data_IF_242246514038
#
_entry.id   IF_242246514038
#
_cell.length_a   1.000
_cell.length_b   1.000
_cell.length_c   1.000
_cell.angle_alpha   90.00
_cell.angle_beta   90.00
_cell.angle_gamma   90.00
#
_symmetry.space_group_name_H-M   'P 1'
#
loop_
_entity.id
_entity.type
_entity.pdbx_description
1 polymer ?
#
# COMPACT_ATOMS: atom_id res chain seq x y z
N UNK A 1 12.43 -6.39 33.79
CA UNK A 1 10.61 -6.06 33.45
C UNK A 1 10.27 -5.22 31.97
N UNK A 2 10.40 -6.07 31.37
CA UNK A 2 10.30 -5.11 29.49
C UNK A 2 8.67 -5.68 28.82
N UNK A 3 7.95 -4.82 28.73
CA UNK A 3 6.67 -4.93 28.68
C UNK A 3 6.03 -5.90 27.25
N UNK A 4 6.26 -6.90 27.51
CA UNK A 4 4.63 -7.77 27.06
C UNK A 4 4.45 -8.25 25.19
N UNK A 5 5.09 -7.67 24.58
CA UNK A 5 4.48 -8.09 23.32
C UNK A 5 5.13 -9.53 22.90
N UNK A 6 5.57 -10.51 22.40
CA UNK A 6 5.69 -11.18 21.81
C UNK A 6 6.29 -10.58 20.05
N UNK A 7 7.53 -10.94 20.00
CA UNK A 7 8.24 -10.21 18.29
C UNK A 7 7.83 -11.83 17.22
N UNK A 8 6.94 -11.25 16.37
CA UNK A 8 6.77 -12.07 15.51
C UNK A 8 7.84 -13.29 14.87
N UNK A 9 9.40 -13.06 15.20
CA UNK A 9 10.53 -13.74 14.68
C UNK A 9 10.90 -14.48 16.02
N UNK A 10 10.42 -14.41 17.25
CA UNK A 10 10.95 -15.43 18.26
C UNK A 10 9.73 -16.30 18.18
N UNK A 11 8.66 -16.17 17.64
CA UNK A 11 7.95 -17.84 16.84
C UNK A 11 8.52 -18.15 15.99
N UNK A 12 9.12 -17.60 15.20
CA UNK A 12 10.00 -18.56 13.91
C UNK A 12 11.15 -18.95 14.72
N UNK A 13 11.37 -18.71 15.72
CA UNK A 13 12.85 -19.09 16.56
C UNK A 13 12.89 -20.69 17.08
N UNK A 14 11.66 -21.09 17.26
CA UNK A 14 11.65 -22.60 18.55
C UNK A 14 11.38 -23.56 17.18
N UNK A 15 12.07 -23.75 16.68
CA UNK A 15 12.90 -25.25 15.61
C UNK A 15 11.14 -25.56 14.52
N UNK A 16 10.31 -24.87 14.07
CA UNK A 16 9.01 -25.06 13.96
C UNK A 16 8.91 -25.98 12.96
N UNK A 17 7.85 -26.85 12.55
CA UNK A 17 7.38 -27.94 11.85
C UNK A 17 7.15 -26.84 10.38
N UNK A 18 7.09 -25.57 9.94
CA UNK A 18 7.25 -25.07 9.28
C UNK A 18 8.30 -24.96 7.84
N UNK A 19 9.53 -24.68 8.57
CA UNK A 19 10.99 -25.43 7.53
C UNK A 19 10.87 -26.86 6.97
N UNK A 20 9.90 -27.28 8.00
CA UNK A 20 10.23 -29.21 7.06
C UNK A 20 8.99 -28.92 6.44
N UNK A 21 8.29 -28.62 6.46
CA UNK A 21 7.19 -28.11 5.44
C UNK A 21 7.57 -27.78 4.34
N UNK A 22 8.27 -26.30 4.25
CA UNK A 22 9.16 -25.76 3.31
C UNK A 22 9.80 -26.69 2.52
N UNK A 23 10.58 -27.19 2.99
CA UNK A 23 11.70 -28.55 2.29
C UNK A 23 11.11 -29.23 1.59
N UNK A 24 10.02 -29.51 2.54
CA UNK A 24 8.99 -30.85 2.11
C UNK A 24 8.38 -30.90 0.46
N UNK A 25 7.55 -29.08 0.52
CA UNK A 25 7.20 -28.59 -0.31
C UNK A 25 8.28 -28.43 -1.48
N UNK A 26 8.93 -27.54 -1.11
CA UNK A 26 10.64 -27.40 -2.38
C UNK A 26 11.17 -28.80 -2.61
N UNK A 27 10.92 -29.66 -2.27
CA UNK A 27 11.58 -31.11 -2.41
C UNK A 27 10.25 -31.91 -3.67
N UNK A 28 9.15 -31.55 -2.95
CA UNK A 28 7.60 -32.06 -4.23
C UNK A 28 7.59 -31.25 -5.29
N UNK A 29 7.60 -29.54 -5.26
CA UNK A 29 7.75 -28.72 -5.96
C UNK A 29 8.73 -27.98 -6.70
N UNK A 30 9.85 -27.93 -6.07
CA UNK A 30 10.74 -27.10 -6.49
C UNK A 30 10.48 -25.89 -6.21
N UNK A 31 9.55 -25.29 -5.32
CA UNK A 31 9.29 -23.92 -5.15
C UNK A 31 9.64 -23.60 -3.82
N UNK A 32 10.49 -22.60 -3.49
CA UNK A 32 10.58 -22.06 -1.97
C UNK A 32 9.01 -21.15 -1.81
N UNK A 33 8.03 -21.58 -1.48
CA UNK A 33 6.92 -21.05 -1.34
C UNK A 33 6.84 -20.24 -0.10
N UNK A 34 7.09 -20.40 1.47
CA UNK A 34 7.17 -19.62 2.33
C UNK A 34 7.96 -18.09 2.05
N UNK A 35 9.68 -18.72 1.81
CA UNK A 35 10.23 -17.50 1.02
C UNK A 35 9.39 -16.01 0.26
N UNK A 36 8.58 -16.50 -0.87
CA UNK A 36 7.73 -15.82 -1.73
C UNK A 36 6.60 -15.12 -1.24
N UNK A 37 6.19 -15.70 -0.24
CA UNK A 37 5.07 -15.15 0.23
C UNK A 37 5.23 -14.13 1.28
N UNK A 38 6.46 -14.68 2.25
CA UNK A 38 7.32 -13.84 3.51
C UNK A 38 7.60 -12.14 2.67
N UNK A 39 8.19 -12.28 1.57
CA UNK A 39 8.47 -11.39 0.78
C UNK A 39 7.41 -10.25 0.45
N UNK A 40 6.28 -10.77 -0.73
CA UNK A 40 4.85 -10.32 -0.63
C UNK A 40 4.60 -9.69 0.70
N UNK A 41 4.87 -9.94 1.74
CA UNK A 41 4.36 -9.59 2.94
C UNK A 41 4.80 -9.03 3.88
N UNK A 42 6.45 -8.61 4.00
CA UNK A 42 6.99 -7.52 4.66
C UNK A 42 7.41 -6.03 3.96
N UNK A 43 6.72 -6.00 3.53
CA UNK A 43 6.28 -4.41 2.76
C UNK A 43 6.16 -3.84 3.94
N UNK A 44 6.48 -2.58 4.45
CA UNK A 44 6.14 -2.02 5.76
C UNK A 44 5.37 -0.82 4.72
N UNK A 45 4.02 -1.38 5.32
CA UNK A 45 2.60 -0.97 4.64
C UNK A 45 2.18 -0.05 5.66
N UNK A 46 2.46 -0.11 6.68
CA UNK A 46 2.65 0.94 7.61
C UNK A 46 3.38 1.82 7.64
N UNK A 47 4.14 2.58 7.16
CA UNK A 47 5.42 3.18 6.68
C UNK A 47 4.29 4.20 5.40
N UNK A 48 3.70 3.20 4.73
CA UNK A 48 2.89 3.68 3.42
C UNK A 48 2.07 4.39 4.01
N UNK A 49 0.87 4.22 4.47
CA UNK A 49 0.24 4.43 5.83
C UNK A 49 0.42 5.71 6.22
N UNK A 50 1.08 5.88 7.50
CA UNK A 50 2.20 6.99 7.80
C UNK A 50 2.28 7.87 7.07
N UNK A 51 2.78 7.97 6.06
CA UNK A 51 3.06 8.74 4.87
C UNK A 51 1.74 9.54 4.10
N UNK A 52 0.68 8.55 4.14
CA UNK A 52 -0.60 9.29 3.65
C UNK A 52 -1.44 10.59 4.51
N UNK A 53 -0.96 9.61 5.69
CA UNK A 53 -1.50 10.46 6.77
C UNK A 53 -0.62 12.31 6.64
N UNK A 54 0.53 11.82 6.43
CA UNK A 54 1.09 13.39 6.44
C UNK A 54 0.91 13.78 5.61
N UNK A 55 0.24 14.09 4.07
CA UNK A 55 -0.12 14.42 2.95
C UNK A 55 -1.03 14.76 3.28
N UNK A 56 -1.65 14.20 4.19
CA UNK A 56 -3.27 14.48 4.48
C UNK A 56 -3.11 16.42 5.75
N UNK A 57 -2.26 15.78 6.63
CA UNK A 57 -2.23 16.78 7.39
C UNK A 57 -1.56 18.27 6.38
N UNK A 58 -0.35 18.01 5.03
CA UNK A 58 -0.36 19.07 4.60
C UNK A 58 -0.95 19.70 3.63
N UNK A 59 -2.74 18.52 3.69
CA UNK A 59 -3.49 19.24 2.60
C UNK A 59 -4.23 20.30 3.51
N UNK A 60 -4.43 19.82 4.94
CA UNK A 60 -5.13 20.90 5.77
C UNK A 60 -4.50 22.30 6.15
N UNK A 61 -2.86 22.05 6.25
CA UNK A 61 -1.95 23.30 6.42
C UNK A 61 -1.86 24.40 4.96
N UNK A 62 -1.96 23.63 4.17
CA UNK A 62 -2.11 24.30 2.75
C UNK A 62 -3.71 24.97 2.48
N UNK A 63 -4.67 24.76 3.36
CA UNK A 63 -6.15 25.02 3.01
C UNK A 63 -6.28 25.98 4.15
N UNK A 64 -5.49 25.77 5.29
CA UNK A 64 -5.68 27.03 6.74
C UNK A 64 -4.64 27.77 5.68
N UNK A 65 -3.08 28.34 5.16
CA UNK A 65 -2.33 28.66 4.81
C UNK A 65 -3.38 29.90 3.63
N UNK A 66 -4.14 29.43 2.88
CA UNK A 66 -4.38 29.89 1.47
C UNK A 66 -6.13 30.86 2.72
N UNK A 67 -6.39 30.25 3.61
CA UNK A 67 -7.10 30.97 4.48
C UNK A 67 -6.50 32.25 5.12
N UNK A 68 -5.47 32.31 5.55
CA UNK A 68 -4.86 33.28 6.39
C UNK A 68 -4.57 34.25 5.62
N UNK A 69 -3.71 33.74 4.02
CA UNK A 69 -3.29 35.01 3.05
C UNK A 69 -4.84 35.60 2.71
N UNK A 70 -5.71 34.81 2.65
CA UNK A 70 -7.36 35.83 2.57
C UNK A 70 -8.03 36.82 3.52
N UNK A 71 -7.91 36.41 4.61
CA UNK A 71 -8.05 37.44 5.95
C UNK A 71 -7.12 38.42 6.00
N UNK A 72 -5.51 38.00 5.59
CA UNK A 72 -4.85 38.93 5.78
C UNK A 72 -5.05 39.90 4.87
N UNK A 73 -5.14 39.62 3.34
CA UNK A 73 -5.76 40.76 2.74
C UNK A 73 -6.62 41.65 2.57
N UNK A 74 -7.75 41.01 3.28
CA UNK A 74 -9.71 41.71 3.50
C UNK A 74 -9.33 42.33 4.42
N UNK A 75 -8.41 42.30 5.70
CA UNK A 75 -8.25 43.07 7.16
C UNK A 75 -7.31 44.23 6.27
N UNK A 76 -6.58 43.83 5.43
CA UNK A 76 -6.01 45.88 5.09
C UNK A 76 -6.55 46.33 3.70
N UNK A 77 -7.95 45.81 3.27
CA UNK A 77 -8.97 46.53 2.87
C UNK A 77 -9.26 47.53 3.07
N UNK A 78 -10.19 47.41 4.72
CA UNK A 78 -10.18 48.41 5.32
C UNK A 78 -9.85 49.69 5.76
N UNK A 79 -8.63 49.81 5.45
CA UNK A 79 -7.78 51.00 5.38
C UNK A 79 -7.02 50.92 4.55
N UNK A 80 -6.51 50.11 3.21
CA UNK A 80 -5.74 50.96 2.02
C UNK A 80 -6.55 50.90 0.96
N UNK A 81 -6.65 52.12 0.08
CA UNK A 81 -7.59 52.00 -0.62
C UNK A 81 -6.78 52.50 -1.98
N UNK A 82 -7.28 52.27 -3.24
CA UNK A 82 -6.53 52.55 -4.52
C UNK A 82 -5.99 51.75 -5.37
N UNK A 83 -5.75 52.14 -6.56
CA UNK A 83 -4.96 51.47 -7.69
C UNK A 83 -4.25 49.97 -6.92
N UNK A 84 -3.50 50.89 -6.50
CA UNK A 84 -2.36 50.08 -5.85
C UNK A 84 -2.54 48.36 -4.89
N UNK A 85 -3.98 48.98 -3.96
CA UNK A 85 -4.65 48.16 -3.35
C UNK A 85 -5.64 47.49 -3.80
N UNK A 86 -6.34 47.35 -4.86
CA UNK A 86 -6.92 46.79 -5.74
C UNK A 86 -6.00 45.89 -6.39
N UNK A 87 -5.09 45.91 -6.70
CA UNK A 87 -4.15 45.51 -7.75
C UNK A 87 -2.97 43.94 -6.83
N UNK A 88 -2.97 44.60 -5.46
CA UNK A 88 -3.03 43.52 -4.25
C UNK A 88 -3.53 42.84 -4.13
N UNK A 89 -4.73 42.97 -3.88
CA UNK A 89 -6.23 42.12 -3.15
C UNK A 89 -6.57 41.19 -4.13
N UNK A 90 -6.68 41.25 -6.00
CA UNK A 90 -6.52 40.37 -6.82
C UNK A 90 -5.29 39.14 -6.48
N UNK A 91 -4.18 39.84 -6.51
CA UNK A 91 -2.62 38.66 -6.59
C UNK A 91 -3.38 37.76 -5.26
N UNK A 92 -2.86 38.47 -4.05
CA UNK A 92 -2.78 37.97 -2.87
C UNK A 92 -4.34 36.91 -2.89
N UNK A 93 -5.77 37.33 -3.43
CA UNK A 93 -6.76 36.57 -2.81
C UNK A 93 -6.51 35.08 -4.60
N UNK A 94 -6.00 35.54 -5.46
CA UNK A 94 -5.44 34.85 -6.13
C UNK A 94 -4.23 33.24 -5.77
N UNK A 95 -3.06 33.95 -5.11
CA UNK A 95 -2.33 33.46 -4.24
C UNK A 95 -2.53 32.58 -3.23
N UNK A 96 -4.03 33.03 -2.42
CA UNK A 96 -4.74 32.30 -1.53
C UNK A 96 -5.52 31.21 -1.82
N UNK A 97 -6.16 31.49 -3.01
CA UNK A 97 -6.59 30.11 -3.93
C UNK A 97 -5.86 29.48 -4.64
N UNK A 98 -4.85 29.42 -5.10
CA UNK A 98 -3.77 28.45 -5.57
C UNK A 98 -3.20 27.82 -4.42
N UNK A 99 -2.80 28.32 -3.16
CA UNK A 99 -2.73 27.67 -1.89
C UNK A 99 -3.27 26.61 -1.61
N UNK A 100 -4.35 27.03 -1.26
CA UNK A 100 -5.75 26.49 -1.08
C UNK A 100 -6.36 25.54 -1.67
N UNK A 101 -5.91 25.38 -2.86
CA UNK A 101 -6.18 24.64 -4.09
C UNK A 101 -5.02 23.41 -3.95
N UNK A 102 -3.98 23.70 -3.71
CA UNK A 102 -3.03 22.19 -3.58
C UNK A 102 -3.51 21.60 -2.50
N UNK A 103 -4.53 21.37 -1.60
CA UNK A 103 -5.10 20.45 -0.48
C UNK A 103 -5.64 19.68 -1.40
N UNK A 104 -6.18 19.81 -2.66
CA UNK A 104 -6.54 18.83 -3.22
C UNK A 104 -6.29 18.04 -3.85
N UNK A 105 -4.95 18.63 -4.09
CA UNK A 105 -3.66 17.24 -4.83
C UNK A 105 -3.21 16.26 -3.70
N UNK A 106 -3.07 16.89 -2.40
CA UNK A 106 -2.25 17.20 -1.37
C UNK A 106 -3.86 15.46 -0.67
N UNK A 107 -4.86 16.17 -0.47
CA UNK A 107 -6.17 14.51 -0.55
C UNK A 107 -6.19 13.32 -1.34
N UNK A 108 -5.65 13.61 -2.58
CA UNK A 108 -5.65 12.69 -3.55
C UNK A 108 -4.91 11.94 -3.04
N UNK A 109 -3.13 12.33 -2.89
CA UNK A 109 -2.22 11.33 -3.07
C UNK A 109 -2.68 10.38 -1.04
N UNK A 110 -3.20 11.42 -0.18
CA UNK A 110 -3.49 10.74 0.86
C UNK A 110 -4.47 9.30 0.60
N UNK A 111 -5.25 9.92 0.06
CA UNK A 111 -6.37 8.38 -0.54
C UNK A 111 -5.57 7.62 -1.14
N UNK A 112 -4.91 7.61 -2.22
CA UNK A 112 -4.52 6.66 -3.19
C UNK A 112 -3.57 5.84 -1.93
N UNK A 113 -2.86 6.71 -0.76
CA UNK A 113 -1.92 5.78 -0.36
C UNK A 113 -2.52 5.01 0.44
N UNK A 114 -3.56 5.09 0.73
CA UNK A 114 -4.35 4.92 2.02
C UNK A 114 -5.03 3.31 1.37
N UNK A 115 -5.13 3.37 0.06
CA UNK A 115 -5.63 2.30 -0.70
C UNK A 115 -4.81 1.08 -0.88
N UNK A 116 -3.34 1.59 -1.15
CA UNK A 116 -2.94 0.87 -1.67
C UNK A 116 -2.18 0.21 -0.04
N UNK A 117 -2.16 0.61 0.48
CA UNK A 117 -1.63 0.25 2.35
C UNK A 117 -3.08 -1.00 2.68
N UNK A 118 -4.06 -0.51 2.02
CA UNK A 118 -5.52 -1.33 2.64
C UNK A 118 -5.08 -2.68 1.51
N UNK A 119 -5.05 -2.37 0.47
CA UNK A 119 -4.87 -3.30 -0.07
C UNK A 119 -3.47 -4.35 0.01
N UNK A 120 -2.29 -4.18 0.11
CA UNK A 120 -1.34 -4.72 0.55
C UNK A 120 -1.80 -5.95 1.64
N UNK A 121 -2.56 -5.01 2.74
CA UNK A 121 -3.13 -5.19 4.14
C UNK A 121 -3.98 -6.76 3.92
N UNK A 122 -5.06 -6.53 2.92
CA UNK A 122 -5.78 -7.46 2.20
C UNK A 122 -5.17 -8.92 1.30
N UNK A 123 -4.29 -8.26 0.51
CA UNK A 123 -3.04 -9.58 -0.14
C UNK A 123 -2.73 -10.38 0.98
N UNK A 124 -1.43 -9.56 2.13
CA UNK A 124 -1.11 -10.59 3.43
C UNK A 124 -2.15 -11.36 3.48
N UNK A 125 -3.56 -11.09 4.15
CA UNK A 125 -4.12 -12.25 4.24
C UNK A 125 -4.60 -13.22 3.58
N UNK A 126 -5.05 -12.95 2.51
CA UNK A 126 -5.37 -13.25 1.42
C UNK A 126 -3.87 -14.84 1.22
N UNK A 127 -2.64 -14.28 1.12
CA UNK A 127 -1.56 -14.98 1.02
C UNK A 127 -1.80 -15.88 2.33
N UNK A 128 -1.75 -15.22 3.31
CA UNK A 128 -1.92 -16.27 5.04
C UNK A 128 -2.71 -17.08 4.81
N UNK A 129 -4.25 -17.02 3.90
CA UNK A 129 -5.24 -18.30 3.82
C UNK A 129 -4.67 -19.16 2.94
N UNK A 130 -4.12 -18.74 2.13
CA UNK A 130 -3.37 -19.70 1.37
C UNK A 130 -2.18 -20.78 1.69
N UNK A 131 -1.59 -19.76 2.30
CA UNK A 131 -0.33 -20.55 2.65
C UNK A 131 -0.66 -21.65 4.10
N UNK A 132 -2.15 -21.25 4.80
CA UNK A 132 -2.74 -22.35 5.33
C UNK A 132 -2.80 -23.41 4.70
N UNK A 133 -3.65 -23.50 3.61
CA UNK A 133 -4.42 -24.40 2.77
C UNK A 133 -2.93 -25.03 2.51
N UNK A 134 -2.11 -24.70 1.70
CA UNK A 134 -1.00 -25.50 1.38
C UNK A 134 -0.43 -26.29 2.42
N UNK A 135 -0.33 -26.06 3.78
CA UNK A 135 0.20 -26.69 4.84
C UNK A 135 -0.61 -28.05 5.34
N UNK A 136 -2.52 -27.72 5.20
CA UNK A 136 -2.98 -28.61 5.10
C UNK A 136 -3.18 -29.64 3.95
N UNK A 137 -3.42 -29.42 2.76
CA UNK A 137 -2.84 -29.69 2.07
C UNK A 137 -1.47 -31.11 1.96
N UNK A 138 -0.93 -30.60 2.65
CA UNK A 138 0.39 -31.21 2.37
C UNK A 138 0.71 -32.15 3.42
N UNK A 139 0.35 -31.87 4.88
CA UNK A 139 -0.16 -32.73 5.97
C UNK A 139 -0.98 -33.83 5.64
N UNK A 140 -2.39 -33.89 4.82
CA UNK A 140 -3.17 -34.72 4.25
C UNK A 140 -2.26 -35.60 3.33
N UNK A 141 -1.62 -35.12 2.47
CA UNK A 141 -1.09 -35.70 1.06
C UNK A 141 -0.32 -37.02 2.30
N UNK A 142 1.31 -36.60 3.52
CA UNK A 142 1.88 -37.21 3.49
C UNK A 142 1.38 -38.39 4.84
N UNK A 143 -0.29 -38.18 5.32
CA UNK A 143 -0.85 -38.84 6.08
C UNK A 143 -1.81 -39.85 5.18
N UNK A 144 -1.62 -39.67 4.24
CA UNK A 144 -2.11 -40.32 2.82
C UNK A 144 -1.20 -41.55 2.26
N UNK A 145 0.16 -40.83 2.06
CA UNK A 145 1.18 -41.67 1.66
C UNK A 145 1.85 -42.54 2.94
N UNK A 146 1.82 -42.38 4.14
CA UNK A 146 2.08 -42.88 5.32
C UNK A 146 0.98 -44.57 5.69
N UNK A 147 -0.15 -43.96 5.27
CA UNK A 147 -1.09 -44.89 5.43
C UNK A 147 -1.25 -46.05 4.10
N UNK A 148 -0.90 -45.34 2.62
CA UNK A 148 -0.79 -46.59 1.92
C UNK A 148 0.26 -47.39 1.81
N UNK A 149 1.71 -46.58 2.37
CA UNK A 149 3.02 -47.38 2.64
C UNK A 149 2.65 -48.61 4.19
N UNK A 150 1.75 -47.86 5.06
CA UNK A 150 1.38 -49.04 5.72
C UNK A 150 0.49 -50.35 5.45
N UNK A 151 -0.52 -50.00 4.16
CA UNK A 151 -1.39 -50.98 3.65
C UNK A 151 -0.70 -51.79 2.86
N UNK A 152 0.06 -51.46 2.13
CA UNK A 152 1.15 -52.06 0.59
C UNK A 152 1.01 -53.62 0.21
N UNK A 153 0.83 -54.20 1.75
CA UNK A 153 0.73 -55.61 1.49
C UNK A 153 -0.45 -56.11 1.05
N UNK A 154 -1.40 -55.33 1.19
CA UNK A 154 -3.08 -55.46 0.61
C UNK A 154 -2.61 -55.17 -0.88
N UNK A 155 -1.88 -54.84 -1.44
CA UNK A 155 -2.07 -54.12 -3.51
C UNK A 155 -2.52 -53.33 -3.25
N UNK A 156 -4.07 -53.02 -3.17
CA UNK A 156 -5.21 -52.14 -2.98
C UNK A 156 -5.04 -50.76 -2.02
N UNK A 157 -4.39 -50.76 -1.06
CA UNK A 157 -3.83 -50.06 0.14
C UNK A 157 -2.81 -48.78 -0.57
N UNK A 158 -1.91 -49.86 -1.03
CA UNK A 158 -0.76 -48.62 -1.50
C UNK A 158 -1.39 -47.85 -2.78
N UNK A 159 -1.70 -48.18 -3.67
CA UNK A 159 -2.65 -47.63 -4.93
C UNK A 159 -3.51 -46.19 -4.83
N UNK A 160 -4.53 -46.88 -3.32
CA UNK A 160 -5.36 -45.72 -3.10
C UNK A 160 -4.50 -44.46 -2.19
N UNK A 161 -3.77 -44.95 -1.65
CA UNK A 161 -2.93 -43.67 -0.40
C UNK A 161 -1.73 -42.74 -1.33
N UNK A 162 -1.37 -43.47 -2.42
CA UNK A 162 -0.17 -42.99 -3.05
C UNK A 162 -1.00 -42.03 -4.89
N UNK A 163 -2.40 -42.27 -5.06
CA UNK A 163 -3.22 -41.55 -5.41
C UNK A 163 -3.91 -40.13 -4.81
N UNK A 164 -4.09 -40.52 -4.00
CA UNK A 164 -4.87 -39.13 -3.02
C UNK A 164 -3.23 -38.13 -2.57
N UNK A 165 -2.05 -38.40 -2.17
CA UNK A 165 -0.93 -38.24 -2.05
C UNK A 165 -0.82 -36.93 -3.01
N UNK A 166 -0.87 -37.95 -4.54
CA UNK A 166 -0.57 -37.17 -5.92
C UNK A 166 -1.84 -35.92 -6.25
N UNK A 167 -2.79 -36.52 -6.00
CA UNK A 167 -4.01 -35.50 -5.57
C UNK A 167 -3.75 -34.17 -4.56
N UNK A 168 -3.34 -34.53 -3.69
CA UNK A 168 -2.69 -33.25 -2.55
C UNK A 168 -1.61 -32.48 -3.39
N UNK A 169 -0.91 -33.26 -3.84
CA UNK A 169 0.65 -32.27 -4.19
C UNK A 169 -0.11 -31.63 -5.95
N UNK A 170 -1.41 -32.13 -6.44
CA UNK A 170 -1.93 -31.58 -7.83
C UNK A 170 -2.36 -30.01 -7.39
N UNK A 171 -3.48 -29.93 -6.17
CA UNK A 171 -4.12 -28.95 -4.94
C UNK A 171 -2.74 -28.11 -4.94
N UNK A 172 -1.67 -28.57 -4.34
CA UNK A 172 -0.54 -27.48 -3.69
C UNK A 172 -0.43 -26.74 -4.63
N UNK A 173 0.08 -27.49 -6.06
CA UNK A 173 0.77 -26.31 -7.31
C UNK A 173 -0.44 -25.43 -7.90
N UNK A 174 -1.86 -26.30 -7.76
CA UNK A 174 -2.67 -24.92 -7.40
C UNK A 174 -2.84 -23.49 -7.22
N UNK A 175 -2.72 -23.92 -5.97
CA UNK A 175 -2.66 -22.68 -4.69
C UNK A 175 -1.47 -22.15 -4.61
N UNK A 176 -0.29 -22.64 -5.12
CA UNK A 176 0.83 -21.42 -5.70
C UNK A 176 0.41 -20.90 -6.58
N UNK A 177 0.09 -21.45 -7.92
CA UNK A 177 -0.16 -20.40 -9.30
C UNK A 177 -1.17 -19.13 -8.53
N UNK A 178 -2.58 -19.74 -7.82
CA UNK A 178 -3.71 -18.42 -7.41
C UNK A 178 -2.61 -17.21 -6.64
N UNK A 179 -1.59 -17.67 -5.37
CA UNK A 179 -0.91 -17.33 -5.28
C UNK A 179 0.11 -16.34 -5.25
N UNK A 180 0.94 -17.10 -7.07
CA UNK A 180 1.43 -15.68 -7.69
C UNK A 180 0.53 -14.93 -8.60
N UNK A 181 -0.93 -15.45 -9.05
CA UNK A 181 -1.65 -14.55 -9.38
C UNK A 181 -2.22 -13.27 -8.73
N UNK A 182 -2.28 -13.42 -7.73
CA UNK A 182 -2.67 -12.33 -6.63
C UNK A 182 -1.69 -11.75 -6.51
N UNK A 183 -0.46 -12.24 -6.14
CA UNK A 183 0.54 -11.19 -5.84
C UNK A 183 1.07 -10.19 -7.37
N UNK A 184 0.90 -11.05 -8.69
CA UNK A 184 1.40 -10.40 -9.52
C UNK A 184 0.15 -9.12 -9.77
N UNK A 185 -1.06 -9.28 -9.67
CA UNK A 185 -2.42 -8.72 -9.87
C UNK A 185 -2.35 -7.28 -8.63
N UNK A 186 -1.90 -7.64 -7.39
CA UNK A 186 -2.06 -6.51 -6.67
C UNK A 186 -0.77 -5.65 -6.89
N UNK A 187 0.15 -6.35 -7.31
CA UNK A 187 1.45 -5.60 -7.46
C UNK A 187 1.47 -4.32 -8.74
N UNK A 188 0.92 -5.29 -9.47
CA UNK A 188 -0.01 -4.29 -10.72
C UNK A 188 -0.67 -3.00 -10.44
N UNK A 189 -1.64 -3.59 -9.34
CA UNK A 189 -2.99 -2.44 -8.97
C UNK A 189 -1.78 -1.41 -8.21
N UNK A 190 -1.31 -2.05 -7.11
CA UNK A 190 -0.34 -0.71 -6.15
C UNK A 190 0.53 0.16 -7.05
N UNK A 191 1.15 -0.73 -8.10
CA UNK A 191 2.32 0.45 -9.11
C UNK A 191 1.14 1.20 -10.09
N UNK A 192 0.19 1.22 -9.81
CA UNK A 192 -0.68 1.96 -11.00
C UNK A 192 -1.49 3.35 -10.33
N UNK A 193 -1.45 2.99 -8.85
CA UNK A 193 -1.79 4.00 -7.26
C UNK A 193 -0.54 5.02 -7.40
N UNK A 194 0.40 4.59 -7.41
CA UNK A 194 1.14 5.12 -7.59
C UNK A 194 1.88 6.18 -8.56
N UNK A 195 1.03 5.84 -9.86
CA UNK A 195 1.85 6.65 -11.20
C UNK A 195 0.78 7.69 -10.61
N UNK A 196 0.01 8.04 -9.78
CA UNK A 196 -0.90 9.04 -9.73
C UNK A 196 -0.25 10.41 -9.48
N UNK A 197 0.48 10.36 -8.07
CA UNK A 197 1.02 11.51 -7.64
C UNK A 197 2.01 12.26 -8.58
N UNK A 198 3.20 11.35 -9.82
CA UNK A 198 3.17 11.83 -10.88
C UNK A 198 2.67 12.90 -11.77
N UNK A 199 1.62 12.10 -12.21
CA UNK A 199 0.61 12.73 -13.06
C UNK A 199 -0.14 14.05 -12.20
N UNK A 200 -0.06 14.23 -10.70
CA UNK A 200 -0.60 15.42 -9.64
C UNK A 200 0.39 16.24 -9.79
N UNK A 201 1.63 16.15 -9.84
CA UNK A 201 2.55 16.85 -9.66
C UNK A 201 2.82 17.69 -10.98
N UNK A 202 2.04 17.72 -12.63
CA UNK A 202 1.96 17.50 -13.92
C UNK A 202 0.61 18.89 -13.84
N UNK A 203 0.29 18.49 -12.83
CA UNK A 203 -1.12 19.39 -12.65
C UNK A 203 -1.53 20.15 -11.26
N UNK A 204 -0.82 20.45 -10.43
CA UNK A 204 -1.24 20.93 -9.33
C UNK A 204 -0.56 22.45 -9.92
N UNK A 205 -0.67 23.16 -10.39
CA UNK A 205 -0.13 24.16 -11.52
C UNK A 205 1.25 25.07 -10.83
N UNK A 206 1.97 25.40 -11.28
CA UNK A 206 2.84 26.42 -11.52
C UNK A 206 2.77 27.18 -10.46
N UNK A 207 3.10 27.67 -9.26
CA UNK A 207 2.79 28.94 -8.36
C UNK A 207 4.13 29.60 -8.89
N UNK A 208 4.68 29.54 -9.84
CA UNK A 208 5.38 30.65 -11.23
C UNK A 208 4.56 31.25 -11.86
N UNK A 209 3.48 30.34 -12.61
CA UNK A 209 2.24 30.37 -13.03
C UNK A 209 1.62 31.79 -12.62
N UNK A 210 1.56 32.55 -11.34
CA UNK A 210 1.02 33.43 -10.56
C UNK A 210 2.13 34.74 -10.74
N UNK A 211 1.76 35.56 -12.09
CA UNK A 211 3.07 36.26 -11.93
C UNK A 211 2.72 37.82 -11.28
N UNK A 212 3.58 38.07 -10.99
CA UNK A 212 3.50 39.59 -10.44
C UNK A 212 2.82 40.53 -11.08
N UNK A 213 2.09 41.67 -10.56
CA UNK A 213 1.37 42.57 -11.13
C UNK A 213 2.66 43.64 -11.63
N UNK A 214 2.42 43.52 -13.45
CA UNK A 214 3.11 44.45 -14.19
C UNK A 214 2.83 45.81 -14.12
N UNK A 215 1.78 46.23 -13.84
CA UNK A 215 1.72 47.74 -13.94
C UNK A 215 3.14 48.35 -12.56
N UNK A 216 3.39 49.69 -12.85
CA UNK A 216 4.39 49.97 -12.09
C UNK A 216 3.33 50.93 -11.24
N UNK A 217 3.52 50.90 -10.08
CA UNK A 217 2.83 51.61 -8.80
C UNK A 217 2.53 53.71 -9.43
N UNK A 218 1.30 53.95 -9.77
CA UNK A 218 0.39 54.89 -10.05
C UNK A 218 0.64 55.54 -8.70
N UNK A 219 1.13 56.70 -8.24
CA UNK A 219 0.79 57.68 -7.18
C UNK A 219 -0.67 58.03 -7.24
N UNK A 220 -1.86 58.30 -6.15
CA UNK A 220 -3.01 59.04 -6.45
C UNK A 220 -2.68 60.29 -6.74
N UNK A 221 -3.33 60.82 -7.98
CA UNK A 221 -2.90 62.77 -8.08
C UNK A 221 -2.12 62.55 -9.63
N UNK A 222 -2.09 61.58 -10.73
CA UNK A 222 -1.15 62.00 -12.09
C UNK A 222 -2.37 61.55 -13.04
#
# INVERSE_FOLDING_TARGET
MTNGFVNPIDVLNYASPTAWINKGIEAATGFDVIGSFMEAVSGDWEAIWKFSEAMGHLADCMAELGIDVQQGILQLDDSWDGNAADAAYLYFSNLATGISGSQYDFRQIQEDYQQAALGAWQLANQLGNILQAIVDAWLIGLAAAGAGAAVSATGVGAFAGYALAGVQAARIAKLINDASLKINTAGTAIMGIFATPVTLANRGGDLSDIKLPTAAYTTPGA
#
